data_IF_660637971482
#
_entry.id   IF_660637971482
#
_cell.length_a   1.000
_cell.length_b   1.000
_cell.length_c   1.000
_cell.angle_alpha   90.00
_cell.angle_beta   90.00
_cell.angle_gamma   90.00
#
_symmetry.space_group_name_H-M   'P 1'
#
loop_
_entity.id
_entity.type
_entity.pdbx_description
1 polymer ?
#
# COMPACT_ATOMS: atom_id res chain seq x y z
N UNK A 1 9.59 -3.28 6.98
CA UNK A 1 9.27 -3.75 5.98
C UNK A 1 8.84 -3.36 4.75
N UNK A 2 9.11 -3.36 3.98
CA UNK A 2 8.44 -2.35 2.70
C UNK A 2 7.59 -3.59 1.68
N UNK A 3 6.32 -3.38 1.49
CA UNK A 3 5.56 -3.95 0.67
C UNK A 3 6.02 -3.71 -0.88
N UNK A 4 6.37 -2.93 -1.85
CA UNK A 4 6.50 -2.08 -2.38
C UNK A 4 7.36 -0.52 -2.14
N UNK A 5 8.06 -0.17 -3.47
CA UNK A 5 8.38 1.10 -3.60
C UNK A 5 8.06 1.37 -4.99
N UNK A 6 8.26 2.96 -5.42
CA UNK A 6 8.26 3.34 -6.57
C UNK A 6 9.11 3.19 -7.44
N UNK A 7 8.72 2.71 -8.87
CA UNK A 7 9.38 2.10 -9.53
C UNK A 7 8.54 1.71 -11.18
N UNK A 8 8.99 1.02 -11.96
CA UNK A 8 8.65 1.06 -13.02
C UNK A 8 7.41 0.82 -13.36
N UNK A 9 6.98 -0.43 -12.17
CA UNK A 9 5.50 -1.16 -12.14
C UNK A 9 4.71 -0.92 -10.84
N UNK A 10 5.51 -0.10 -10.44
CA UNK A 10 4.88 0.43 -9.26
C UNK A 10 4.53 2.32 -8.72
N UNK A 11 3.56 2.67 -9.11
CA UNK A 11 3.23 3.71 -8.88
C UNK A 11 2.46 4.37 -7.09
N UNK A 12 3.11 3.03 -6.11
CA UNK A 12 3.05 3.48 -4.77
C UNK A 12 4.08 3.06 -3.99
N UNK A 13 4.48 3.65 -2.74
CA UNK A 13 5.68 3.11 -2.10
C UNK A 13 4.83 2.34 -0.22
N UNK A 14 4.67 1.46 0.02
CA UNK A 14 3.90 0.95 0.99
C UNK A 14 5.25 0.22 1.80
N UNK A 15 5.17 0.75 3.09
CA UNK A 15 5.63 0.00 4.01
C UNK A 15 5.28 0.09 5.50
N UNK A 16 5.80 -1.23 6.43
CA UNK A 16 5.35 -1.38 7.45
C UNK A 16 6.21 0.05 8.60
N UNK A 17 5.07 0.18 9.47
CA UNK A 17 5.62 1.26 10.34
C UNK A 17 5.31 0.73 12.03
N UNK A 18 5.81 1.36 12.76
CA UNK A 18 5.47 1.27 14.03
C UNK A 18 3.64 1.41 14.47
N UNK A 19 2.63 0.42 14.48
CA UNK A 19 1.45 0.28 14.79
C UNK A 19 0.72 0.23 13.47
N UNK A 20 1.11 -0.27 12.09
CA UNK A 20 0.46 -0.39 11.04
C UNK A 20 1.04 -0.52 9.80
N UNK A 21 0.24 0.19 8.99
CA UNK A 21 1.61 0.20 7.70
C UNK A 21 0.81 1.27 6.91
N UNK A 22 1.73 2.15 6.14
CA UNK A 22 2.28 3.91 5.48
C UNK A 22 2.45 3.41 4.21
N UNK A 23 1.43 4.15 3.27
CA UNK A 23 1.27 4.56 1.85
C UNK A 23 1.85 6.01 1.83
N UNK A 24 3.56 6.05 1.44
CA UNK A 24 4.24 7.23 1.43
C UNK A 24 3.33 7.62 0.13
N UNK A 25 3.82 9.44 0.14
CA UNK A 25 3.57 10.23 -1.15
C UNK A 25 2.04 9.60 -1.98
N UNK A 26 0.98 9.21 -1.23
CA UNK A 26 -0.18 8.63 -1.36
C UNK A 26 -0.91 9.63 -2.54
N UNK A 27 -0.79 9.68 -3.66
CA UNK A 27 -1.23 10.53 -5.42
C UNK A 27 -2.95 10.46 -4.72
N UNK A 28 -3.96 9.45 -4.25
CA UNK A 28 -5.37 9.79 -3.95
C UNK A 28 -5.18 10.75 -2.94
N UNK A 29 -4.09 11.02 -2.33
CA UNK A 29 -4.48 12.07 -0.92
C UNK A 29 -3.32 13.82 -1.45
N UNK A 30 -3.26 13.45 -2.26
CA UNK A 30 -2.44 14.81 -3.23
C UNK A 30 -0.94 14.59 -2.42
N UNK A 31 -0.15 13.86 -2.39
CA UNK A 31 0.58 13.43 -2.58
C UNK A 31 1.44 13.58 -0.33
N UNK A 32 -0.29 13.34 0.16
CA UNK A 32 0.60 13.12 2.17
C UNK A 32 0.14 11.47 2.32
N UNK A 33 0.53 11.20 3.33
CA UNK A 33 0.72 10.08 4.07
C UNK A 33 -0.61 9.58 4.36
N UNK A 34 -0.88 8.47 3.89
CA UNK A 34 -2.03 7.57 4.51
C UNK A 34 -1.31 6.35 5.34
N UNK A 35 -1.90 6.04 6.70
CA UNK A 35 -1.58 5.59 7.42
C UNK A 35 -2.79 4.65 7.66
N UNK A 36 -2.53 3.21 7.32
CA UNK A 36 -3.56 1.95 8.20
C UNK A 36 -3.08 1.73 9.42
N UNK A 37 -4.01 1.26 10.06
CA UNK A 37 -3.61 0.55 11.32
C UNK A 37 -3.61 -1.28 11.25
N UNK A 38 -3.67 -1.37 10.37
CA UNK A 38 -3.29 -2.86 9.67
C UNK A 38 -3.43 -3.29 7.84
N UNK A 39 -2.93 -4.32 8.14
CA UNK A 39 -3.14 -4.67 6.95
C UNK A 39 -4.54 -4.95 5.71
N UNK A 40 -5.79 -4.91 6.39
CA UNK A 40 -6.91 -4.96 6.11
C UNK A 40 -7.34 -3.21 5.44
N UNK A 41 -7.14 -2.49 6.04
CA UNK A 41 -7.30 -1.07 5.73
C UNK A 41 -6.31 -1.16 4.65
N UNK A 42 -4.95 -1.21 4.52
CA UNK A 42 -3.72 -0.82 3.79
C UNK A 42 -4.22 -1.56 1.80
N UNK A 43 -4.53 -3.05 2.26
CA UNK A 43 -5.05 -3.62 1.46
C UNK A 43 -6.44 -2.65 0.20
N UNK A 44 -7.28 -2.50 1.14
CA UNK A 44 -8.65 -1.85 0.75
C UNK A 44 -8.22 -0.36 -0.33
N UNK A 45 -7.00 0.28 0.65
CA UNK A 45 -6.77 1.65 -0.12
C UNK A 45 -5.65 1.59 -0.77
N UNK A 46 -4.72 0.04 -0.93
CA UNK A 46 -4.56 0.01 -2.68
C UNK A 46 -5.56 -0.49 -3.47
N UNK A 47 -6.54 -1.11 -3.23
CA UNK A 47 -7.53 -1.38 -4.59
C UNK A 47 -7.97 -0.18 -4.64
N UNK A 48 -8.12 0.47 -3.99
CA UNK A 48 -8.69 2.20 -4.48
C UNK A 48 -7.57 2.55 -5.84
N UNK A 49 -6.10 2.89 -5.18
CA UNK A 49 -5.12 3.20 -6.20
C UNK A 49 -5.04 2.35 -7.56
N UNK A 50 -5.53 0.98 -7.63
CA UNK A 50 -5.97 0.61 -8.56
C UNK A 50 -7.12 1.13 -9.62
N UNK A 51 -8.09 1.27 -8.97
CA UNK A 51 -9.42 1.46 -9.36
C UNK A 51 -9.13 2.96 -9.92
N UNK A 52 -8.29 3.77 -9.22
CA UNK A 52 -7.50 4.93 -10.39
C UNK A 52 -6.98 5.10 -11.10
N UNK A 53 -6.65 4.00 -11.66
CA UNK A 53 -5.82 3.73 -12.92
C UNK A 53 -3.83 3.83 -12.02
N UNK A 54 -3.53 3.64 -11.05
CA UNK A 54 -2.02 3.53 -10.57
C UNK A 54 -1.82 2.18 -10.40
N UNK A 55 -0.46 1.99 -10.98
CA UNK A 55 0.04 0.63 -10.95
C UNK A 55 0.57 0.16 -9.79
N UNK A 56 0.30 -0.73 -9.01
CA UNK A 56 -0.03 -1.45 -7.57
C UNK A 56 0.42 -2.71 -7.89
N UNK A 57 2.02 -3.53 -7.15
CA UNK A 57 2.05 -4.89 -7.84
C UNK A 57 1.52 -5.48 -7.44
N UNK A 58 0.98 -6.40 -7.80
CA UNK A 58 0.27 -7.81 -7.58
C UNK A 58 1.12 -8.51 -5.29
N UNK A 59 2.14 -8.15 -5.69
CA UNK A 59 3.27 -9.00 -5.03
C UNK A 59 2.77 -8.07 -3.57
N UNK A 60 2.56 -6.51 -3.46
CA UNK A 60 2.56 -6.39 -2.47
C UNK A 60 0.95 -6.71 -1.81
N UNK A 61 -0.29 -6.95 -2.78
CA UNK A 61 -1.50 -7.40 -2.34
C UNK A 61 -1.30 -8.14 -1.43
N UNK A 62 -0.35 -9.87 -2.13
CA UNK A 62 -0.18 -10.80 -1.51
C UNK A 62 0.49 -10.99 -0.56
N UNK A 63 1.82 -10.40 0.13
CA UNK A 63 2.33 -9.86 1.27
C UNK A 63 1.08 -9.42 2.26
N UNK A 64 0.76 -8.36 1.84
CA UNK A 64 -0.19 -7.77 2.88
C UNK A 64 -1.54 -8.74 3.17
N UNK A 65 -2.17 -10.11 2.25
CA UNK A 65 -2.95 -10.89 2.42
C UNK A 65 -2.20 -11.53 3.46
N UNK A 66 -0.92 -12.49 2.83
CA UNK A 66 -0.06 -13.30 4.22
C UNK A 66 -0.40 -12.47 5.50
N UNK A 67 -0.13 -11.54 5.68
CA UNK A 67 -0.05 -10.83 7.30
C UNK A 67 -1.33 -10.77 8.28
N UNK A 68 -2.58 -10.60 6.65
CA UNK A 68 -4.31 -10.50 7.80
C UNK A 68 -4.54 -12.14 8.01
N UNK A 69 -3.78 -13.54 7.68
CA UNK A 69 -3.80 -14.92 7.78
C UNK A 69 -2.81 -15.28 9.15
N UNK A 70 -1.67 -14.38 9.52
CA UNK A 70 -1.00 -14.81 10.27
C UNK A 70 -1.27 -14.58 11.86
#
# INVERSE_FOLDING_TARGET
>A
MAYCRFGRDSDVYVYAIEGGVECCRCRLLDGRWFKAPDAAQMMEHLLAHRAAGHRVPESALDELRQELAA
#
